data_IF_123275902818
#
_entry.id   IF_123275902818
#
_cell.length_a   1.000
_cell.length_b   1.000
_cell.length_c   1.000
_cell.angle_alpha   90.00
_cell.angle_beta   90.00
_cell.angle_gamma   90.00
#
_symmetry.space_group_name_H-M   'P 1'
#
loop_
_entity.id
_entity.type
_entity.pdbx_description
1 polymer ?
#
# COMPACT_ATOMS: atom_id res chain seq x y z
N UNK A 1 -4.02 10.36 7.33
CA UNK A 1 -2.50 9.66 6.84
C UNK A 1 -2.87 8.55 5.57
N UNK A 2 -4.16 7.74 5.68
CA UNK A 2 -3.81 6.90 4.76
C UNK A 2 -4.56 7.10 3.22
N UNK A 3 -4.89 8.36 2.82
CA UNK A 3 -4.74 9.11 1.52
C UNK A 3 -3.41 9.14 0.79
N UNK A 4 -2.74 9.91 1.39
CA UNK A 4 -1.40 9.80 1.35
C UNK A 4 -0.64 8.98 0.47
N UNK A 5 -0.67 7.65 1.64
CA UNK A 5 0.19 6.42 0.98
C UNK A 5 -0.96 5.58 -0.36
N UNK A 6 -2.55 5.69 0.02
CA UNK A 6 -2.92 5.43 -1.02
C UNK A 6 -3.21 5.97 -2.28
N UNK A 7 -2.68 7.13 -2.39
CA UNK A 7 -2.98 7.60 -3.94
C UNK A 7 -2.25 7.41 -4.87
N UNK A 8 -0.94 7.19 -3.78
CA UNK A 8 0.93 6.65 -4.37
C UNK A 8 1.00 5.46 -4.50
N UNK A 9 0.40 4.26 -4.03
CA UNK A 9 0.69 3.00 -4.07
C UNK A 9 -0.60 1.84 -4.50
N UNK A 10 -0.65 2.36 -5.58
CA UNK A 10 -1.05 1.14 -6.48
C UNK A 10 0.20 1.01 -7.23
N UNK A 11 1.05 -0.29 -6.84
CA UNK A 11 2.26 -0.57 -7.41
C UNK A 11 3.23 -0.08 -7.96
N UNK A 12 4.02 0.70 -6.83
CA UNK A 12 5.23 1.20 -7.53
C UNK A 12 6.65 0.90 -7.20
N UNK A 13 7.11 -0.32 -8.35
CA UNK A 13 8.28 -0.25 -8.40
C UNK A 13 8.93 0.95 -9.00
N UNK A 14 9.71 1.38 -7.86
CA UNK A 14 10.96 2.58 -8.49
C UNK A 14 12.03 1.69 -9.01
N UNK A 15 12.32 2.15 -9.96
CA UNK A 15 13.48 1.80 -10.92
C UNK A 15 15.01 2.57 -10.27
N UNK A 16 15.43 2.04 -9.31
CA UNK A 16 16.89 2.83 -8.87
C UNK A 16 18.28 2.23 -9.40
N UNK A 17 19.14 2.89 -9.91
CA UNK A 17 19.29 2.82 -10.81
C UNK A 17 20.45 2.17 -9.52
N UNK A 18 21.48 0.94 -10.05
CA UNK A 18 22.18 0.25 -9.21
C UNK A 18 23.67 1.25 -9.11
N UNK A 19 24.04 1.91 -8.07
CA UNK A 19 24.63 2.85 -7.74
C UNK A 19 26.21 1.66 -7.62
N UNK A 20 27.09 1.67 -8.53
CA UNK A 20 28.33 1.37 -8.45
C UNK A 20 29.61 1.44 -7.41
N UNK A 21 29.19 0.22 -6.79
CA UNK A 21 29.92 -0.14 -5.47
C UNK A 21 31.73 0.02 -5.82
N UNK A 22 31.99 1.49 -5.48
CA UNK A 22 33.74 1.26 -5.36
C UNK A 22 33.71 0.60 -3.80
N UNK A 23 34.27 -0.78 -3.64
CA UNK A 23 34.28 -0.87 -2.58
C UNK A 23 36.01 -0.35 -2.14
N UNK A 24 35.84 0.85 -1.14
CA UNK A 24 37.22 1.31 -0.93
C UNK A 24 36.84 1.40 0.94
N UNK A 25 37.22 0.56 1.82
CA UNK A 25 37.63 0.67 3.06
C UNK A 25 37.98 1.82 3.86
N UNK A 26 37.97 1.83 4.81
CA UNK A 26 38.93 2.90 5.63
C UNK A 26 38.00 3.85 6.44
N UNK A 27 37.75 3.92 7.90
CA UNK A 27 36.68 4.71 8.24
C UNK A 27 37.27 6.46 8.55
N UNK A 28 37.09 7.43 7.59
CA UNK A 28 36.69 8.74 8.65
C UNK A 28 35.61 9.21 8.05
N UNK A 29 35.25 9.92 9.43
CA UNK A 29 34.07 10.38 9.38
C UNK A 29 33.82 11.92 8.17
N UNK A 30 34.41 11.95 7.15
CA UNK A 30 33.67 12.95 6.34
C UNK A 30 32.12 12.84 5.84
N UNK A 31 31.65 14.31 6.13
CA UNK A 31 30.59 14.28 5.48
C UNK A 31 30.58 14.24 4.21
N UNK A 32 29.67 13.21 3.77
CA UNK A 32 29.61 12.89 2.22
C UNK A 32 28.78 14.03 2.16
N UNK A 33 29.42 15.27 1.04
CA UNK A 33 28.78 15.88 0.39
C UNK A 33 28.78 16.17 -1.29
N UNK A 34 27.53 15.77 -1.09
CA UNK A 34 27.08 15.56 -2.49
C UNK A 34 26.54 17.43 -3.65
N UNK A 35 27.94 17.22 -4.47
CA UNK A 35 27.47 18.70 -5.35
C UNK A 35 27.61 18.30 -6.69
N UNK A 36 27.31 17.07 -7.27
CA UNK A 36 26.22 17.54 -8.71
C UNK A 36 24.94 16.71 -9.10
N UNK A 37 24.29 17.38 -7.68
CA UNK A 37 22.60 17.06 -7.97
C UNK A 37 22.10 17.52 -8.51
N UNK A 38 22.47 18.62 -8.75
CA UNK A 38 21.40 19.49 -9.91
C UNK A 38 21.30 18.57 -11.14
N UNK A 39 22.58 18.83 -11.98
CA UNK A 39 23.15 18.03 -13.10
C UNK A 39 22.23 16.80 -13.27
N UNK A 40 22.40 16.01 -12.16
CA UNK A 40 21.55 14.34 -12.26
C UNK A 40 19.96 15.15 -12.14
N UNK A 41 19.32 15.49 -11.43
CA UNK A 41 18.17 16.28 -11.30
C UNK A 41 17.67 16.42 -12.87
N UNK A 42 18.65 17.32 -13.70
CA UNK A 42 17.86 18.13 -14.98
C UNK A 42 17.91 17.21 -15.96
N UNK A 43 19.15 16.09 -15.56
CA UNK A 43 19.65 15.44 -17.14
C UNK A 43 18.33 14.93 -17.91
N UNK A 44 18.37 15.02 -19.12
CA UNK A 44 17.05 14.40 -19.74
C UNK A 44 16.65 12.94 -19.84
N UNK A 45 17.45 11.82 -19.62
CA UNK A 45 17.57 10.50 -19.28
C UNK A 45 16.23 10.50 -17.68
N UNK A 46 17.02 11.33 -16.87
CA UNK A 46 16.24 11.26 -15.98
C UNK A 46 15.19 11.85 -15.89
N UNK A 47 14.35 13.15 -16.81
CA UNK A 47 13.27 13.74 -16.97
C UNK A 47 12.23 12.53 -17.59
N UNK A 48 12.96 11.78 -18.53
CA UNK A 48 11.99 10.77 -19.38
C UNK A 48 11.60 9.46 -18.35
N UNK A 49 12.48 9.23 -17.37
CA UNK A 49 12.54 7.90 -16.84
C UNK A 49 11.68 9.27 -15.78
N UNK A 50 11.79 9.93 -14.97
CA UNK A 50 10.49 10.41 -13.68
C UNK A 50 9.48 10.59 -15.14
N UNK A 51 9.23 10.83 -16.02
CA UNK A 51 7.91 10.38 -16.22
C UNK A 51 7.33 9.39 -17.04
N UNK A 52 8.16 8.40 -17.70
CA UNK A 52 8.22 7.15 -17.18
C UNK A 52 6.84 6.67 -16.18
N UNK A 53 8.23 7.59 -14.73
CA UNK A 53 7.46 6.61 -13.66
C UNK A 53 5.95 7.72 -13.07
N UNK A 54 6.01 8.77 -13.28
CA UNK A 54 4.94 9.53 -13.15
C UNK A 54 3.56 8.65 -13.80
N UNK A 55 3.88 8.54 -15.30
CA UNK A 55 2.46 7.98 -15.61
C UNK A 55 1.91 6.75 -15.65
N UNK A 56 2.35 6.18 -15.02
CA UNK A 56 2.12 4.71 -14.83
C UNK A 56 0.71 4.35 -13.73
N UNK A 57 -0.69 4.04 -14.30
CA UNK A 57 -1.69 4.03 -13.47
C UNK A 57 -2.74 5.30 -13.50
N UNK A 58 -1.60 6.49 -14.80
CA UNK A 58 -2.92 7.62 -14.91
C UNK A 58 -2.93 7.95 -16.15
N UNK A 59 -2.96 7.20 -17.46
CA UNK A 59 -2.71 7.29 -19.04
C UNK A 59 -4.25 7.72 -19.19
N UNK A 60 -5.48 7.10 -18.35
CA UNK A 60 -7.12 7.75 -18.65
C UNK A 60 -7.00 9.21 -17.95
N UNK A 61 -5.97 10.05 -17.98
CA UNK A 61 -6.17 11.52 -17.56
C UNK A 61 -5.98 12.19 -18.72
N UNK A 62 -7.11 13.41 -18.75
CA UNK A 62 -6.83 13.97 -19.77
C UNK A 62 -5.95 15.14 -19.54
N UNK A 63 -5.40 15.17 -18.45
CA UNK A 63 -3.91 16.26 -18.25
C UNK A 63 -2.51 15.65 -18.74
N UNK A 64 -2.47 14.55 -18.41
CA UNK A 64 -1.69 13.52 -18.78
C UNK A 64 -1.77 13.16 -20.09
N UNK A 65 -2.65 13.06 -20.81
CA UNK A 65 -2.93 12.73 -22.25
C UNK A 65 -2.14 13.75 -22.85
N UNK A 66 -2.64 15.07 -23.03
CA UNK A 66 -2.24 16.41 -23.66
C UNK A 66 -0.91 16.13 -23.12
N UNK A 67 -0.36 16.14 -22.19
CA UNK A 67 1.14 16.30 -21.77
C UNK A 67 1.94 14.91 -22.80
N UNK A 68 1.56 13.95 -22.82
CA UNK A 68 2.13 12.60 -23.12
C UNK A 68 1.84 13.44 -25.33
N UNK A 69 0.94 13.76 -25.54
CA UNK A 69 0.42 13.95 -26.96
C UNK A 69 1.92 14.73 -27.51
N UNK A 70 2.48 15.92 -26.60
CA UNK A 70 3.52 16.36 -26.85
C UNK A 70 4.88 16.30 -25.86
N UNK A 71 5.17 14.75 -25.88
CA UNK A 71 5.67 14.51 -24.58
C UNK A 71 7.75 15.45 -24.98
N UNK A 72 7.93 15.14 -26.02
CA UNK A 72 9.63 15.61 -26.06
C UNK A 72 9.55 16.85 -26.01
N UNK A 73 8.55 17.83 -26.66
CA UNK A 73 8.80 19.42 -26.57
C UNK A 73 8.60 19.97 -25.11
N UNK A 74 7.64 19.19 -24.43
CA UNK A 74 7.32 19.64 -23.54
C UNK A 74 8.70 19.40 -22.05
N UNK A 75 9.36 18.31 -22.73
CA UNK A 75 10.46 17.98 -21.37
C UNK A 75 11.75 18.28 -21.79
N UNK A 76 11.65 18.82 -23.27
CA UNK A 76 12.97 19.49 -23.66
C UNK A 76 12.91 20.97 -22.92
N UNK A 77 11.51 21.67 -23.10
CA UNK A 77 11.32 22.90 -22.89
C UNK A 77 11.54 23.18 -21.22
N UNK A 78 10.97 22.29 -20.07
CA UNK A 78 11.43 21.69 -19.38
C UNK A 78 12.59 21.81 -18.66
N UNK A 79 13.41 21.16 -19.52
CA UNK A 79 15.09 21.15 -19.12
C UNK A 79 15.56 21.96 -19.94
N UNK A 80 15.19 22.93 -20.93
CA UNK A 80 16.12 24.51 -20.93
C UNK A 80 15.41 25.34 -19.86
N UNK A 81 14.63 25.80 -19.20
CA UNK A 81 14.08 26.60 -18.34
C UNK A 81 14.90 26.10 -16.98
N UNK A 82 15.50 24.97 -16.39
CA UNK A 82 16.01 24.11 -15.67
C UNK A 82 17.10 24.80 -15.63
N UNK A 83 18.12 24.37 -17.21
CA UNK A 83 19.19 25.04 -17.05
C UNK A 83 19.63 26.23 -17.36
N UNK A 84 18.40 26.97 -17.84
CA UNK A 84 18.75 28.43 -17.48
C UNK A 84 18.71 29.12 -16.53
N UNK A 85 17.81 28.49 -15.32
CA UNK A 85 17.35 28.97 -14.24
C UNK A 85 16.59 29.59 -14.54
N UNK A 86 15.56 29.42 -15.46
CA UNK A 86 14.04 30.32 -15.17
C UNK A 86 13.28 29.58 -15.22
N UNK A 87 13.15 28.41 -14.94
CA UNK A 87 11.85 27.79 -14.55
C UNK A 87 10.93 28.73 -12.59
N UNK A 88 9.47 28.61 -12.92
CA UNK A 88 8.82 28.53 -12.31
C UNK A 88 7.68 27.65 -11.62
N UNK A 89 7.37 27.59 -10.77
CA UNK A 89 6.37 26.01 -10.21
C UNK A 89 5.29 26.70 -10.55
N UNK A 90 4.01 26.06 -11.36
CA UNK A 90 2.84 26.29 -11.08
C UNK A 90 2.20 26.32 -9.96
N UNK A 91 0.90 26.90 -10.46
CA UNK A 91 -0.04 26.85 -9.53
C UNK A 91 -0.29 25.77 -9.03
N UNK A 92 -1.19 25.06 -8.00
CA UNK A 92 -2.30 24.08 -7.20
C UNK A 92 -3.44 23.75 -7.79
N UNK A 93 -4.01 22.66 -8.36
CA UNK A 93 -5.47 22.49 -8.08
C UNK A 93 -5.88 22.02 -7.18
N UNK A 94 -6.72 23.10 -6.38
CA UNK A 94 -7.25 22.44 -5.11
C UNK A 94 -8.48 21.71 -4.79
N UNK A 95 -8.31 20.27 -4.73
CA UNK A 95 -10.01 19.45 -4.12
C UNK A 95 -10.06 18.48 -3.51
N UNK A 96 -11.17 18.28 -2.28
CA UNK A 96 -11.41 17.61 -1.95
C UNK A 96 -11.97 15.96 -1.62
N UNK A 97 -10.85 15.31 -0.83
CA UNK A 97 -11.35 13.89 -0.74
C UNK A 97 -11.50 13.46 0.89
N UNK A 98 -12.83 12.16 0.06
CA UNK A 98 -13.38 12.19 2.09
C UNK A 98 -12.87 10.37 2.00
N UNK A 99 -11.79 10.16 2.50
CA UNK A 99 -11.66 8.75 2.88
C UNK A 99 -10.67 8.55 4.49
N UNK A 100 -11.11 8.50 5.60
CA UNK A 100 -12.14 8.74 6.46
C UNK A 100 -12.51 10.13 6.13
N UNK A 101 -11.55 11.19 6.76
CA UNK A 101 -11.94 12.26 6.74
C UNK A 101 -11.46 13.09 5.62
N UNK A 102 -12.08 14.48 5.42
CA UNK A 102 -11.91 15.60 4.57
C UNK A 102 -10.54 15.93 4.77
N UNK A 103 -9.68 15.58 3.41
CA UNK A 103 -8.65 16.38 3.04
C UNK A 103 -8.90 17.36 1.48
N UNK A 104 -7.91 18.43 1.98
CA UNK A 104 -7.59 18.97 1.12
C UNK A 104 -6.09 18.96 0.06
N UNK A 105 -6.72 18.41 -0.87
CA UNK A 105 -5.22 17.72 -1.65
C UNK A 105 -5.01 19.47 -2.61
N UNK A 106 -3.58 19.62 -2.79
CA UNK A 106 -2.82 20.25 -3.67
C UNK A 106 -2.43 19.58 -4.95
N UNK A 107 -2.98 19.52 -6.28
CA UNK A 107 -2.40 19.25 -7.23
C UNK A 107 -1.55 19.95 -7.96
N UNK A 108 -0.34 19.41 -7.95
CA UNK A 108 0.27 20.03 -9.11
C UNK A 108 0.22 20.07 -10.70
N UNK A 109 0.31 20.89 -11.69
CA UNK A 109 0.47 20.30 -13.05
C UNK A 109 1.36 19.38 -13.30
N UNK A 110 1.52 18.48 -14.78
CA UNK A 110 1.85 17.57 -14.85
C UNK A 110 3.02 17.95 -15.33
N UNK A 111 3.76 18.99 -15.98
CA UNK A 111 5.15 19.18 -15.83
C UNK A 111 6.05 19.07 -14.49
N UNK A 112 5.59 19.95 -13.56
CA UNK A 112 5.81 19.79 -12.27
C UNK A 112 5.91 18.40 -11.28
N UNK A 113 5.05 17.52 -11.51
CA UNK A 113 4.68 16.52 -11.07
C UNK A 113 6.04 15.53 -11.75
N UNK A 114 6.02 15.43 -13.22
CA UNK A 114 7.10 15.07 -13.62
C UNK A 114 8.33 15.66 -12.76
N UNK A 115 8.78 17.28 -12.74
CA UNK A 115 10.22 17.44 -11.98
C UNK A 115 10.12 17.14 -10.76
N UNK A 116 8.57 16.80 -9.64
CA UNK A 116 9.20 16.09 -8.39
C UNK A 116 9.02 14.85 -8.36
N UNK A 117 9.44 14.35 -9.25
CA UNK A 117 9.54 12.73 -10.08
C UNK A 117 11.05 12.59 -9.75
N UNK A 118 11.70 13.75 -10.81
CA UNK A 118 12.93 13.82 -11.07
C UNK A 118 13.61 14.01 -10.01
N UNK A 119 13.48 15.17 -9.14
CA UNK A 119 14.03 15.19 -7.43
C UNK A 119 13.79 14.48 -6.85
N UNK A 120 12.73 13.81 -6.48
CA UNK A 120 12.36 12.45 -5.85
C UNK A 120 13.43 11.50 -6.13
N UNK A 121 13.84 10.89 -7.40
CA UNK A 121 14.81 9.72 -8.04
C UNK A 121 16.12 9.93 -7.45
N UNK A 122 16.70 11.38 -7.20
CA UNK A 122 18.03 11.82 -6.92
C UNK A 122 18.16 11.72 -5.25
N UNK A 123 17.28 12.44 -4.66
CA UNK A 123 17.00 13.49 -3.23
C UNK A 123 17.01 11.87 -2.55
N UNK A 124 15.75 10.94 -2.89
CA UNK A 124 15.53 9.86 -1.82
C UNK A 124 16.77 8.87 -1.68
N UNK A 125 17.78 8.03 -2.76
CA UNK A 125 18.86 7.42 -2.15
C UNK A 125 19.97 8.06 -1.40
N UNK A 126 19.85 9.46 -1.23
CA UNK A 126 20.82 10.40 -0.25
C UNK A 126 20.03 10.15 0.89
N UNK A 127 18.70 10.49 1.20
CA UNK A 127 18.26 10.65 2.77
C UNK A 127 18.51 9.25 3.25
N UNK A 128 17.86 8.15 2.32
CA UNK A 128 17.01 7.31 2.81
C UNK A 128 18.31 6.59 3.45
N UNK A 129 19.22 6.75 3.61
CA UNK A 129 20.11 5.85 4.32
C UNK A 129 20.84 7.19 5.42
N UNK A 130 20.19 7.76 5.57
CA UNK A 130 19.84 8.54 7.22
C UNK A 130 18.96 8.45 8.09
N UNK A 131 17.73 7.68 7.36
CA UNK A 131 16.34 7.50 8.12
C UNK A 131 16.94 6.11 8.79
N UNK A 132 15.98 5.85 10.23
CA UNK A 132 16.32 4.57 10.78
C UNK A 132 15.28 4.05 9.87
N UNK A 133 15.87 2.31 10.69
CA UNK A 133 15.09 1.09 9.93
C UNK A 133 13.52 1.04 9.89
N UNK A 134 13.27 1.78 11.06
CA UNK A 134 11.80 1.61 11.73
C UNK A 134 10.49 2.55 11.41
N UNK A 135 11.37 3.65 10.56
CA UNK A 135 10.55 4.68 10.08
C UNK A 135 10.13 3.68 8.20
N UNK A 136 8.75 3.43 8.73
CA UNK A 136 7.60 2.48 7.56
C UNK A 136 7.19 3.59 6.64
N UNK A 137 6.84 4.74 6.71
CA UNK A 137 6.42 5.75 5.46
C UNK A 137 6.63 6.35 4.08
N UNK A 138 6.23 6.34 2.73
CA UNK A 138 6.55 6.46 1.78
C UNK A 138 7.91 6.48 1.48
N UNK A 139 8.31 4.96 1.92
CA UNK A 139 10.43 4.47 1.65
C UNK A 139 9.61 2.97 0.54
N UNK A 140 10.77 2.80 -0.24
CA UNK A 140 10.70 1.65 -1.00
C UNK A 140 11.18 0.35 0.38
N UNK A 141 10.16 -0.39 -0.40
CA UNK A 141 10.51 -1.61 -0.08
C UNK A 141 9.99 -1.29 1.50
N UNK A 142 9.31 -0.45 1.93
CA UNK A 142 8.61 -0.75 3.11
C UNK A 142 7.11 -0.47 3.04
N UNK A 143 5.76 -0.18 4.45
CA UNK A 143 4.71 -0.19 4.03
C UNK A 143 3.73 -0.73 5.49
N UNK A 144 2.79 -0.58 5.12
CA UNK A 144 1.53 -0.76 6.51
C UNK A 144 2.24 -2.04 7.05
N UNK A 145 2.03 -3.06 6.34
CA UNK A 145 2.10 -4.60 6.75
C UNK A 145 3.47 -4.95 7.14
N UNK A 146 4.25 -4.43 7.01
CA UNK A 146 5.85 -4.26 7.55
C UNK A 146 5.95 -3.46 8.54
N UNK A 147 5.68 -2.43 8.54
CA UNK A 147 5.21 -1.64 9.76
C UNK A 147 4.49 -2.94 11.09
N UNK A 148 3.25 -3.27 10.79
CA UNK A 148 2.79 -4.05 11.78
C UNK A 148 3.33 -5.54 12.49
N UNK A 149 3.87 -6.01 11.25
CA UNK A 149 5.04 -7.30 11.71
C UNK A 149 5.71 -6.81 12.20
N UNK A 150 6.52 -5.51 12.10
CA UNK A 150 7.72 -5.05 12.96
C UNK A 150 7.17 -4.66 14.35
N UNK A 151 5.65 -4.06 14.80
CA UNK A 151 5.20 -3.55 15.75
C UNK A 151 5.74 -5.20 16.47
N UNK A 152 4.50 -6.39 16.14
CA UNK A 152 4.49 -7.31 16.79
C UNK A 152 6.01 -7.99 17.47
N UNK A 153 6.93 -7.74 16.54
CA UNK A 153 8.12 -8.18 16.79
C UNK A 153 9.06 -7.36 18.05
N UNK A 154 8.71 -6.29 17.91
CA UNK A 154 8.81 -5.49 19.09
C UNK A 154 8.18 -5.58 20.38
N UNK A 155 6.84 -5.88 20.17
CA UNK A 155 5.48 -6.52 21.08
C UNK A 155 6.62 -7.66 21.98
N UNK A 156 6.67 -8.81 21.34
CA UNK A 156 6.75 -9.91 21.55
C UNK A 156 8.24 -9.97 22.19
N UNK A 157 9.38 -9.11 21.77
CA UNK A 157 10.82 -9.16 22.54
C UNK A 157 10.57 -8.27 23.85
N UNK A 158 9.79 -6.98 23.68
CA UNK A 158 9.35 -6.45 24.91
C UNK A 158 8.82 -6.90 25.73
N UNK A 159 7.98 -7.74 25.86
CA UNK A 159 6.78 -8.60 26.47
C UNK A 159 7.64 -9.89 27.43
N UNK A 160 9.16 -10.30 26.39
CA UNK A 160 9.42 -11.97 26.83
C UNK A 160 8.63 -12.77 26.51
N UNK A 161 8.38 -12.48 25.01
CA UNK A 161 7.20 -13.68 24.41
C UNK A 161 5.71 -13.27 25.20
N UNK A 162 5.84 -12.70 25.54
CA UNK A 162 3.64 -12.02 26.49
C UNK A 162 3.75 -12.64 27.98
N UNK A 163 4.76 -13.12 28.63
CA UNK A 163 5.01 -13.21 29.69
C UNK A 163 4.99 -12.23 30.69
N UNK A 164 5.25 -10.98 30.23
CA UNK A 164 5.84 -9.73 30.73
C UNK A 164 4.78 -8.79 30.07
N UNK A 165 3.74 -7.99 30.92
CA UNK A 165 2.96 -6.56 30.99
C UNK A 165 3.79 -5.82 30.24
N UNK A 166 3.30 -4.66 29.07
CA UNK A 166 4.19 -3.54 28.63
C UNK A 166 2.64 -2.87 28.16
N UNK A 167 3.19 -1.42 28.01
CA UNK A 167 2.65 -0.31 27.70
C UNK A 167 2.68 -0.04 26.43
N UNK A 168 2.46 0.41 25.59
CA UNK A 168 2.19 1.02 23.99
C UNK A 168 1.80 2.29 24.34
N UNK A 169 2.90 4.10 24.20
CA UNK A 169 2.32 4.82 23.61
C UNK A 169 2.31 5.24 22.44
N UNK A 170 1.06 5.88 21.88
CA UNK A 170 1.10 5.73 20.51
C UNK A 170 0.77 7.65 20.75
N UNK A 171 1.65 8.08 19.35
CA UNK A 171 1.45 9.48 19.50
C UNK A 171 0.73 9.78 17.79
N UNK A 172 0.58 10.86 17.78
CA UNK A 172 0.19 11.66 16.34
C UNK A 172 0.43 13.25 16.35
N UNK A 173 1.14 13.70 15.30
CA UNK A 173 1.81 14.97 14.78
C UNK A 173 0.30 15.69 14.91
N UNK A 174 -0.04 16.79 15.40
CA UNK A 174 -1.24 17.60 14.88
C UNK A 174 -1.33 18.64 13.38
N UNK A 175 -1.77 18.48 12.58
CA UNK A 175 -1.69 19.11 11.30
C UNK A 175 -0.44 19.34 10.12
N UNK A 176 0.15 17.84 10.80
CA UNK A 176 1.71 17.62 10.13
C UNK A 176 1.90 18.54 8.78
N UNK A 177 1.69 18.59 7.55
CA UNK A 177 1.82 19.19 6.72
C UNK A 177 1.17 19.99 6.49
N UNK A 178 0.52 20.68 7.14
CA UNK A 178 0.13 22.27 7.40
C UNK A 178 0.87 22.99 8.30
N UNK A 179 1.91 22.28 9.36
CA UNK A 179 2.41 23.04 10.26
C UNK A 179 3.99 23.01 9.92
N UNK A 180 4.37 22.07 8.83
CA UNK A 180 5.72 22.06 8.62
C UNK A 180 6.12 23.50 8.30
N UNK A 181 7.83 23.47 9.14
CA UNK A 181 8.08 25.22 8.55
C UNK A 181 9.07 25.08 7.77
N UNK A 182 9.15 25.63 6.65
CA UNK A 182 9.92 25.57 5.50
C UNK A 182 11.57 25.71 5.53
N UNK A 183 11.84 27.18 6.37
CA UNK A 183 12.93 27.33 6.67
C UNK A 183 13.71 26.24 7.17
N UNK A 184 13.27 25.61 8.45
CA UNK A 184 13.99 24.09 8.92
C UNK A 184 13.81 23.43 8.01
N UNK A 185 12.72 23.16 7.16
CA UNK A 185 12.76 21.96 6.62
C UNK A 185 14.48 21.99 5.23
N UNK A 186 14.66 23.36 4.93
CA UNK A 186 15.80 24.18 3.57
C UNK A 186 16.53 23.76 4.35
N UNK A 187 16.97 24.20 5.80
CA UNK A 187 18.12 24.10 6.87
C UNK A 187 18.45 22.84 6.77
N UNK A 188 17.60 21.73 6.97
CA UNK A 188 17.59 20.12 6.80
C UNK A 188 18.48 19.91 5.80
N UNK A 189 17.90 20.36 4.86
CA UNK A 189 18.46 19.71 3.58
C UNK A 189 19.54 20.19 3.08
N UNK A 190 19.96 21.37 2.73
CA UNK A 190 20.94 22.20 3.04
C UNK A 190 22.48 22.01 4.07
N UNK A 191 22.00 20.59 4.88
CA UNK A 191 22.93 19.98 5.67
C UNK A 191 23.54 18.81 4.76
N UNK A 192 23.01 18.68 3.99
CA UNK A 192 23.55 17.46 3.21
C UNK A 192 24.02 17.37 1.94
N UNK A 193 23.19 18.41 1.48
CA UNK A 193 23.54 18.66 -0.18
C UNK A 193 24.10 20.20 0.14
N UNK A 194 25.44 20.18 -0.85
CA UNK A 194 25.82 21.23 -0.52
C UNK A 194 25.83 22.29 -2.45
N UNK A 195 24.95 21.36 -3.10
CA UNK A 195 25.02 21.84 -4.75
C UNK A 195 24.15 23.25 -4.29
N UNK A 196 24.23 24.42 -4.87
CA UNK A 196 23.67 25.28 -4.78
C UNK A 196 22.56 25.63 -5.76
N UNK A 197 22.76 25.24 -6.93
CA UNK A 197 21.40 25.20 -7.98
C UNK A 197 20.65 24.26 -7.49
N UNK A 198 20.97 22.93 -6.92
CA UNK A 198 19.63 21.98 -6.78
C UNK A 198 19.18 22.47 -5.24
N UNK A 199 20.01 23.16 -4.30
CA UNK A 199 18.76 23.77 -2.90
C UNK A 199 18.11 24.85 -4.12
N UNK A 200 18.32 25.88 -4.42
CA UNK A 200 17.71 26.75 -5.67
C UNK A 200 16.29 25.74 -6.21
N UNK A 201 16.59 25.15 -6.76
CA UNK A 201 15.34 24.48 -7.32
C UNK A 201 14.48 23.68 -6.06
N UNK A 202 15.23 23.71 -4.89
CA UNK A 202 14.20 22.90 -4.05
C UNK A 202 13.32 23.61 -3.28
N UNK A 203 14.44 24.90 -2.91
CA UNK A 203 13.42 26.15 -2.53
C UNK A 203 12.46 26.67 -3.42
N UNK A 204 12.78 26.91 -4.50
CA UNK A 204 11.52 27.04 -5.76
C UNK A 204 10.26 25.76 -5.60
N UNK A 205 10.34 24.51 -5.27
CA UNK A 205 9.31 23.77 -4.87
C UNK A 205 9.07 23.97 -3.78
N UNK A 206 9.98 24.23 -2.55
CA UNK A 206 9.18 24.30 -1.76
C UNK A 206 8.39 25.00 -1.24
N UNK A 207 8.83 26.71 -1.57
CA UNK A 207 8.48 28.03 -1.34
C UNK A 207 7.38 28.04 -2.25
N UNK A 208 6.85 27.53 -3.57
CA UNK A 208 5.47 27.09 -4.33
C UNK A 208 4.37 27.37 -3.78
N UNK A 209 4.70 26.49 -2.07
CA UNK A 209 3.24 26.33 -1.38
C UNK A 209 3.35 27.93 -0.24
N UNK A 210 2.44 27.74 0.04
CA UNK A 210 2.07 29.49 1.01
C UNK A 210 2.82 29.06 2.19
N UNK A 211 2.40 27.59 3.02
CA UNK A 211 2.63 27.55 3.90
C UNK A 211 2.97 26.11 4.44
N UNK A 212 3.69 25.44 5.33
CA UNK A 212 3.65 23.86 4.89
C UNK A 212 3.98 23.31 4.03
N UNK A 213 3.54 21.89 3.58
CA UNK A 213 3.57 20.95 2.60
C UNK A 213 2.38 21.26 1.50
N UNK A 214 2.66 21.02 0.41
CA UNK A 214 1.35 20.29 -0.55
C UNK A 214 0.97 19.03 -0.41
N UNK A 215 -0.31 18.91 -0.18
CA UNK A 215 -0.86 17.47 0.65
C UNK A 215 -1.05 16.63 -1.33
N UNK A 216 -0.09 15.65 -2.00
CA UNK A 216 -1.00 14.74 -3.38
C UNK A 216 0.50 15.37 -3.85
N UNK A 217 1.79 15.57 -3.13
CA UNK A 217 3.03 15.35 -4.41
C UNK A 217 3.58 14.24 -3.92
N UNK A 218 4.87 13.91 -4.40
CA UNK A 218 5.56 13.30 -4.57
C UNK A 218 7.12 13.49 -3.27
N UNK A 219 7.45 14.30 -3.70
CA UNK A 219 8.88 15.48 -3.67
C UNK A 219 8.20 15.89 -1.74
N UNK A 220 6.23 16.28 -1.58
CA UNK A 220 6.33 16.41 -0.15
C UNK A 220 5.95 15.60 0.81
N UNK A 221 6.07 14.41 0.48
CA UNK A 221 6.08 12.79 1.21
C UNK A 221 7.79 12.60 1.83
N UNK A 222 9.17 12.97 0.67
CA UNK A 222 9.90 13.08 0.87
C UNK A 222 10.34 13.98 2.44
N UNK A 223 9.95 15.15 1.73
CA UNK A 223 10.26 15.79 2.87
C UNK A 223 9.47 15.89 4.05
N UNK A 224 8.20 15.28 4.40
CA UNK A 224 7.93 15.50 5.11
C UNK A 224 8.78 14.19 6.19
N UNK A 225 9.24 12.85 5.51
CA UNK A 225 10.23 11.93 6.39
C UNK A 225 11.68 12.72 6.43
N UNK A 226 11.94 13.54 5.47
CA UNK A 226 13.59 14.39 6.10
C UNK A 226 13.40 15.13 7.27
N UNK A 227 12.12 15.87 7.81
CA UNK A 227 11.68 16.45 8.46
C UNK A 227 11.34 16.05 9.82
N UNK A 228 11.03 14.58 10.21
CA UNK A 228 10.57 13.75 11.08
C UNK A 228 12.04 12.74 11.14
N UNK A 229 13.22 12.76 10.30
CA UNK A 229 14.10 12.28 10.62
C UNK A 229 14.61 12.67 12.24
N UNK A 230 14.57 14.07 12.31
CA UNK A 230 15.06 14.67 13.27
C UNK A 230 14.49 14.06 14.72
N UNK A 231 13.41 13.64 14.79
CA UNK A 231 12.31 13.14 15.66
C UNK A 231 12.99 11.66 15.87
N UNK A 232 13.26 11.04 15.19
CA UNK A 232 13.50 9.80 15.10
C UNK A 232 14.97 9.50 15.63
N UNK A 233 15.70 10.53 14.81
CA UNK A 233 17.41 10.42 15.91
C UNK A 233 17.03 11.00 17.35
N UNK A 234 16.52 11.43 17.56
CA UNK A 234 16.57 12.20 19.14
C UNK A 234 15.87 11.29 19.68
N UNK A 235 14.82 10.61 19.76
CA UNK A 235 14.12 9.01 20.12
C UNK A 235 15.12 7.75 20.59
N UNK A 236 15.69 7.78 19.31
CA UNK A 236 17.01 6.56 19.03
C UNK A 236 18.07 6.85 19.54
N UNK A 237 18.84 8.11 19.53
CA UNK A 237 19.89 8.65 20.37
C UNK A 237 19.79 9.06 21.31
N UNK A 238 18.81 10.56 21.97
CA UNK A 238 19.20 10.92 22.74
C UNK A 238 18.42 10.35 23.84
N UNK A 239 16.70 9.89 23.55
CA UNK A 239 16.55 9.11 24.51
C UNK A 239 16.50 7.83 24.58
N UNK A 240 17.54 7.67 23.70
CA UNK A 240 17.49 5.47 23.68
C UNK A 240 16.44 4.44 23.51
N UNK A 241 15.68 5.05 22.80
CA UNK A 241 14.20 3.95 22.82
C UNK A 241 14.53 3.02 22.03
N UNK A 242 14.46 1.69 22.78
CA UNK A 242 14.50 0.28 22.00
C UNK A 242 13.78 0.07 20.86
N UNK A 243 12.66 0.48 21.48
CA UNK A 243 11.24 -0.21 20.78
C UNK A 243 10.11 1.28 20.20
N UNK A 244 10.87 1.78 19.30
CA UNK A 244 10.00 3.07 18.60
C UNK A 244 10.25 2.15 17.06
N UNK A 245 8.73 2.96 16.44
CA UNK A 245 8.40 2.58 15.30
C UNK A 245 7.73 3.47 14.64
N UNK A 246 8.01 4.87 13.37
CA UNK A 246 7.40 5.49 13.22
C UNK A 246 6.60 5.06 11.32
N UNK A 247 5.57 5.55 11.26
CA UNK A 247 4.62 5.59 10.01
C UNK A 247 4.08 7.28 9.98
N UNK A 248 4.69 7.77 9.36
CA UNK A 248 4.38 8.91 8.74
C UNK A 248 4.26 10.30 9.81
N UNK A 249 3.32 10.61 10.48
CA UNK A 249 2.67 11.26 11.60
C UNK A 249 2.31 11.02 12.96
N UNK A 250 1.87 9.00 12.76
CA UNK A 250 1.63 8.07 13.85
C UNK A 250 2.88 7.47 14.27
N UNK A 251 3.49 7.08 15.45
CA UNK A 251 4.42 6.58 16.25
C UNK A 251 3.92 6.35 17.15
N UNK A 252 4.86 4.93 17.72
CA UNK A 252 4.92 4.04 19.13
C UNK A 252 5.55 3.71 19.31
N UNK A 253 5.63 3.65 20.79
CA UNK A 253 6.97 3.70 21.82
C UNK A 253 6.38 2.62 22.50
N UNK A 254 7.08 1.43 22.86
CA UNK A 254 7.01 0.55 23.71
C UNK A 254 7.48 0.09 25.10
N UNK A 255 7.03 0.40 26.12
CA UNK A 255 7.70 0.06 27.21
C UNK A 255 7.45 -0.58 28.32
N UNK A 256 7.64 -0.94 29.39
CA UNK A 256 7.68 -1.97 30.67
C UNK A 256 6.63 -1.28 31.74
N UNK A 257 7.60 0.47 31.41
CA UNK A 257 6.88 0.96 32.52
C UNK A 257 5.79 2.49 32.00
N UNK A 258 4.38 2.25 32.55
CA UNK A 258 3.80 3.33 32.18
C UNK A 258 4.25 5.05 32.09
N UNK A 259 4.82 5.11 33.63
CA UNK A 259 5.10 6.50 33.93
C UNK A 259 6.48 7.25 33.26
N UNK A 260 7.83 5.96 32.75
CA UNK A 260 8.39 6.28 31.29
C UNK A 260 7.85 6.60 30.53
N UNK A 261 7.00 6.48 29.78
CA UNK A 261 6.08 6.27 28.53
C UNK A 261 5.09 7.90 29.04
N UNK A 262 4.47 8.77 30.46
CA UNK A 262 4.33 9.96 30.35
C UNK A 262 5.25 10.94 30.51
N UNK A 263 6.69 10.31 30.91
CA UNK A 263 7.85 11.36 31.26
C UNK A 263 8.33 11.80 29.67
N UNK A 264 8.20 10.71 28.75
CA UNK A 264 8.39 10.71 27.48
C UNK A 264 7.42 11.52 26.39
N UNK A 265 6.12 12.01 26.89
CA UNK A 265 5.25 12.79 26.08
C UNK A 265 5.83 14.35 26.43
N UNK A 266 6.45 14.56 27.60
CA UNK A 266 6.54 16.03 28.01
C UNK A 266 7.95 15.68 27.27
N UNK A 267 9.05 15.60 27.14
CA UNK A 267 10.26 15.22 26.50
C UNK A 267 10.16 15.16 24.68
N UNK A 268 9.48 15.22 24.34
CA UNK A 268 9.28 14.65 22.68
C UNK A 268 7.83 16.26 22.13
N UNK A 269 7.13 16.29 23.38
CA UNK A 269 6.60 17.63 22.63
C UNK A 269 7.59 18.89 23.07
N UNK A 270 8.33 18.57 24.03
CA UNK A 270 9.47 19.85 24.07
C UNK A 270 10.09 19.93 23.01
N UNK A 271 10.87 18.71 22.36
CA UNK A 271 11.54 18.70 21.33
C UNK A 271 11.01 19.27 19.76
N UNK A 272 9.72 19.28 19.58
CA UNK A 272 8.97 19.19 18.59
C UNK A 272 9.03 20.56 19.03
N UNK A 273 8.56 21.49 19.70
CA UNK A 273 8.17 22.69 19.81
C UNK A 273 9.10 23.43 19.68
N UNK A 274 10.33 22.73 20.42
CA UNK A 274 11.55 23.92 20.47
C UNK A 274 11.98 23.90 18.99
N UNK A 275 12.71 22.64 18.20
CA UNK A 275 13.69 22.06 17.54
C UNK A 275 12.57 22.52 15.86
N UNK A 276 11.06 21.51 16.05
CA UNK A 276 10.40 21.81 14.88
C UNK A 276 9.42 22.70 14.63
N UNK A 277 9.21 23.69 15.47
CA UNK A 277 8.12 24.20 15.60
C UNK A 277 6.45 23.52 15.37
N UNK A 278 6.58 22.10 16.32
CA UNK A 278 5.48 21.19 15.84
C UNK A 278 4.94 20.58 17.22
N UNK A 279 3.92 20.74 17.09
CA UNK A 279 3.36 19.72 18.33
C UNK A 279 2.01 18.40 18.21
N UNK A 280 2.07 17.67 19.23
CA UNK A 280 1.47 16.74 19.85
C UNK A 280 0.19 16.97 18.78
N UNK A 281 -0.70 15.85 19.07
CA UNK A 281 -2.10 15.58 19.29
C UNK A 281 -2.88 15.41 20.61
N UNK A 282 -2.88 16.44 21.35
CA UNK A 282 -3.46 15.81 22.31
C UNK A 282 -4.45 14.95 22.74
N UNK A 283 -5.17 14.98 21.92
CA UNK A 283 -6.53 14.07 21.69
C UNK A 283 -6.52 12.44 20.65
N UNK A 284 -5.17 12.37 20.67
CA UNK A 284 -4.92 11.30 20.38
C UNK A 284 -3.56 10.23 20.79
N UNK A 285 -3.20 11.12 21.56
CA UNK A 285 -1.91 10.51 22.84
C UNK A 285 -3.06 9.30 23.36
N UNK A 286 -1.87 8.29 23.21
CA UNK A 286 -2.80 7.14 24.26
C UNK A 286 -1.83 6.12 24.75
N UNK A 287 -2.05 5.67 25.73
CA UNK A 287 -1.04 4.99 26.51
C UNK A 287 -1.96 3.99 26.90
N UNK A 288 -1.96 2.74 26.24
CA UNK A 288 -2.37 1.32 26.98
C UNK A 288 -1.47 0.06 27.02
N UNK A 289 -1.85 -0.57 27.16
CA UNK A 289 -1.78 -2.07 28.16
C UNK A 289 -1.62 -2.99 26.68
N UNK A 290 -1.06 -3.64 26.56
CA UNK A 290 -0.43 -4.22 25.48
C UNK A 290 -1.51 -5.59 25.14
N UNK A 291 -2.33 -6.25 26.32
CA UNK A 291 -3.23 -7.27 26.13
C UNK A 291 -4.31 -6.79 26.37
N UNK A 292 -4.41 -5.41 26.18
CA UNK A 292 -5.96 -4.47 25.37
C UNK A 292 -6.14 -3.98 24.34
N UNK A 293 -4.74 -4.64 23.36
CA UNK A 293 -4.55 -4.63 22.00
C UNK A 293 -3.85 -3.00 21.67
N UNK A 294 -2.94 -2.93 20.76
CA UNK A 294 -2.46 -2.11 20.25
C UNK A 294 -3.16 -1.61 18.67
N UNK A 295 -3.76 -0.46 18.81
CA UNK A 295 -4.42 -0.35 17.89
C UNK A 295 -3.54 0.88 16.92
N UNK A 296 -2.59 0.27 15.84
CA UNK A 296 -2.01 0.93 14.57
C UNK A 296 -2.35 0.18 12.92
N UNK A 297 -2.18 1.33 12.24
CA UNK A 297 -2.17 1.19 10.90
C UNK A 297 -3.58 0.22 10.23
N UNK A 298 -4.49 0.32 11.09
CA UNK A 298 -6.01 -0.24 10.60
C UNK A 298 -5.83 -2.04 11.20
N UNK A 299 -5.07 -2.40 12.30
CA UNK A 299 -4.93 -3.43 13.26
C UNK A 299 -5.50 -3.08 14.20
N UNK A 300 -5.69 -4.10 15.18
CA UNK A 300 -5.27 -4.33 16.65
C UNK A 300 -4.38 -5.37 16.61
N UNK A 301 -2.94 -4.86 17.53
CA UNK A 301 -2.19 -6.01 17.98
C UNK A 301 -2.10 -6.62 19.24
N UNK A 302 -2.37 -7.92 19.43
CA UNK A 302 -2.58 -8.50 20.69
C UNK A 302 -1.87 -9.20 21.35
N UNK A 303 -1.29 -10.47 22.62
CA UNK A 303 -0.14 -10.80 22.58
C UNK A 303 -0.26 -12.12 21.77
N UNK A 304 -1.50 -12.74 21.54
CA UNK A 304 -1.06 -14.22 20.79
C UNK A 304 -2.11 -13.83 19.34
N UNK A 305 -2.79 -12.49 18.76
CA UNK A 305 -3.26 -12.44 17.15
C UNK A 305 -3.07 -11.62 17.39
N UNK A 306 -3.28 -11.47 16.03
CA UNK A 306 -3.85 -9.60 15.00
C UNK A 306 -5.14 -9.52 14.37
N UNK A 307 -6.35 -8.69 14.79
CA UNK A 307 -7.25 -8.57 14.73
C UNK A 307 -7.25 -7.04 13.59
N UNK A 308 -8.90 -7.07 12.80
CA UNK A 308 -9.05 -5.82 12.20
C UNK A 308 -9.58 -4.91 12.98
N UNK A 309 -8.84 -3.72 13.06
CA UNK A 309 -9.88 -2.91 13.87
C UNK A 309 -11.21 -2.43 13.70
N UNK A 310 -12.01 -2.36 14.20
CA UNK A 310 -13.36 -2.07 14.32
C UNK A 310 -13.98 -1.54 13.35
N UNK A 311 -13.37 -0.31 13.24
CA UNK A 311 -13.79 0.45 12.04
C UNK A 311 -13.49 0.78 10.46
N UNK A 312 -12.31 -0.16 10.75
CA UNK A 312 -11.87 -0.46 9.06
C UNK A 312 -12.71 -1.52 9.04
N UNK A 313 -13.32 -2.74 9.77
CA UNK A 313 -13.98 -4.03 9.42
C UNK A 313 -15.68 -3.56 8.71
N UNK A 314 -15.56 -2.41 9.81
CA UNK A 314 -17.40 -1.54 9.74
C UNK A 314 -16.90 -0.98 8.17
N UNK A 315 -16.02 -0.31 7.73
CA UNK A 315 -15.85 0.17 6.44
C UNK A 315 -15.55 -0.77 5.53
N UNK A 316 -15.17 -1.60 5.16
CA UNK A 316 -15.16 -2.50 4.86
C UNK A 316 -16.05 -3.42 4.09
N UNK A 317 -16.60 -4.19 4.85
CA UNK A 317 -18.50 -4.29 4.74
C UNK A 317 -19.71 -3.14 3.99
N UNK A 318 -19.16 -1.87 4.64
CA UNK A 318 -20.21 -0.90 3.99
C UNK A 318 -19.81 -0.71 2.33
N UNK A 319 -18.88 -0.89 2.24
CA UNK A 319 -18.22 -0.26 0.89
C UNK A 319 -17.90 -1.63 0.25
N UNK A 320 -18.05 -2.62 0.52
CA UNK A 320 -17.24 -3.93 -0.72
C UNK A 320 -18.48 -4.25 -2.00
N UNK A 321 -17.90 -4.65 -3.28
CA UNK A 321 -18.33 -4.71 -4.19
C UNK A 321 -17.66 -5.51 -5.45
N UNK A 322 -17.68 -5.67 -6.28
CA UNK A 322 -17.21 -6.38 -7.15
C UNK A 322 -15.58 -5.70 -8.22
N UNK A 323 -15.72 -4.65 -7.81
CA UNK A 323 -14.39 -4.38 -8.36
C UNK A 323 -13.52 -3.97 -7.11
N UNK A 324 -13.75 -4.02 -5.64
CA UNK A 324 -12.69 -3.79 -4.70
C UNK A 324 -12.65 -5.01 -3.99
N UNK A 325 -13.52 -5.85 -3.54
CA UNK A 325 -13.34 -7.45 -2.91
C UNK A 325 -11.83 -7.76 -2.76
N UNK A 326 -11.03 -7.92 -3.73
CA UNK A 326 -9.70 -8.41 -3.88
C UNK A 326 -8.79 -7.45 -3.37
N UNK A 327 -8.85 -6.56 -3.21
CA UNK A 327 -8.04 -5.71 -2.62
C UNK A 327 -8.53 -5.45 -0.98
N UNK A 328 -9.32 -6.02 -0.37
CA UNK A 328 -9.98 -5.89 1.16
C UNK A 328 -9.52 -7.64 1.70
N UNK A 329 -10.07 -8.77 0.12
CA UNK A 329 -8.92 -9.94 0.66
C UNK A 329 -7.64 -10.02 0.70
N UNK A 330 -6.77 -9.11 0.47
CA UNK A 330 -5.35 -8.66 0.58
C UNK A 330 -5.11 -8.15 2.15
N UNK A 331 -5.87 -7.35 2.52
CA UNK A 331 -6.08 -6.49 3.94
C UNK A 331 -6.26 -7.91 4.40
N UNK A 332 -7.16 -8.75 4.74
CA UNK A 332 -7.49 -9.69 5.90
C UNK A 332 -6.57 -10.69 5.56
N UNK A 333 -5.37 -11.12 4.60
CA UNK A 333 -4.50 -11.81 4.96
C UNK A 333 -3.52 -11.84 5.96
N UNK A 334 -3.43 -10.60 6.50
CA UNK A 334 -2.74 -10.03 7.40
C UNK A 334 -2.99 -9.93 8.88
N UNK A 335 -4.42 -10.88 9.02
CA UNK A 335 -4.66 -10.65 10.11
C UNK A 335 -5.92 -12.21 10.00
N UNK A 336 -6.07 -12.41 11.85
CA UNK A 336 -7.38 -12.93 12.34
C UNK A 336 -9.00 -12.81 11.56
N UNK A 337 -8.73 -12.93 10.26
CA UNK A 337 -10.24 -11.86 9.35
C UNK A 337 -11.01 -13.24 8.79
N UNK A 338 -10.60 -14.19 8.97
CA UNK A 338 -11.52 -15.87 8.63
C UNK A 338 -12.61 -15.72 8.21
N UNK A 339 -13.30 -15.22 9.44
CA UNK A 339 -15.22 -15.13 9.52
C UNK A 339 -15.37 -13.84 9.00
N UNK A 340 -14.49 -13.00 9.26
CA UNK A 340 -15.10 -11.62 8.16
C UNK A 340 -14.91 -12.21 6.61
N UNK A 341 -13.78 -12.75 6.20
CA UNK A 341 -13.70 -13.41 4.91
C UNK A 341 -14.62 -13.90 4.44
N UNK A 342 -14.92 -15.13 5.29
CA UNK A 342 -16.23 -15.92 4.74
C UNK A 342 -17.71 -15.22 5.02
N UNK A 343 -18.31 -14.11 6.11
CA UNK A 343 -19.18 -13.38 5.64
C UNK A 343 -19.23 -12.68 4.36
N UNK A 344 -18.20 -12.15 4.01
CA UNK A 344 -17.87 -11.55 2.42
C UNK A 344 -18.41 -12.23 1.82
N UNK A 345 -18.13 -13.04 2.03
CA UNK A 345 -18.42 -14.17 0.46
C UNK A 345 -19.63 -14.93 0.58
N UNK A 346 -20.66 -15.28 1.90
CA UNK A 346 -21.53 -15.41 2.30
C UNK A 346 -22.88 -14.43 1.29
N UNK A 347 -22.59 -13.19 2.01
CA UNK A 347 -23.36 -11.72 1.61
C UNK A 347 -23.18 -11.36 0.60
N UNK A 348 -22.08 -11.43 -0.03
CA UNK A 348 -21.95 -11.37 -2.04
C UNK A 348 -21.88 -12.07 -2.56
N UNK A 349 -21.95 -13.65 -2.67
CA UNK A 349 -21.71 -14.39 -3.72
C UNK A 349 -22.93 -15.58 -3.25
N UNK A 350 -24.35 -15.23 -2.56
CA UNK A 350 -24.81 -16.15 -2.16
C UNK A 350 -24.87 -17.44 -1.34
N UNK A 351 -25.62 -18.11 -1.01
CA UNK A 351 -25.77 -19.27 0.00
C UNK A 351 -24.48 -20.41 -0.59
N UNK A 352 -23.81 -20.63 0.22
CA UNK A 352 -22.56 -21.84 0.64
C UNK A 352 -22.73 -22.74 -0.39
N UNK A 353 -22.49 -22.40 -1.63
CA UNK A 353 -21.61 -23.71 -2.61
C UNK A 353 -20.48 -23.81 -1.92
N UNK A 354 -20.01 -24.92 -1.61
CA UNK A 354 -19.30 -25.71 -0.62
C UNK A 354 -18.37 -26.31 -1.80
N UNK A 355 -17.69 -27.04 -2.17
CA UNK A 355 -17.44 -28.61 -2.61
C UNK A 355 -17.94 -29.47 -1.52
N UNK A 356 -18.58 -30.25 -1.60
CA UNK A 356 -18.81 -31.03 -0.62
C UNK A 356 -18.04 -32.14 -1.08
N UNK A 357 -17.24 -33.23 -2.05
CA UNK A 357 -16.41 -33.61 -2.41
C UNK A 357 -15.52 -33.65 -3.91
N UNK A 358 -14.58 -34.25 -3.69
CA UNK A 358 -13.73 -34.20 -4.74
C UNK A 358 -13.69 -35.57 -5.57
N UNK A 359 -14.39 -36.01 -6.67
CA UNK A 359 -14.05 -37.00 -6.98
C UNK A 359 -12.76 -37.09 -8.34
N UNK A 360 -12.10 -37.93 -8.21
CA UNK A 360 -11.22 -37.95 -9.56
C UNK A 360 -11.62 -38.72 -10.74
N UNK A 361 -11.53 -38.76 -12.08
CA UNK A 361 -12.01 -39.23 -12.97
C UNK A 361 -10.92 -40.42 -13.43
N UNK A 362 -11.57 -42.07 -12.32
CA UNK A 362 -10.75 -43.20 -12.41
C UNK A 362 -12.17 -44.27 -12.76
N UNK A 363 -11.66 -45.16 -12.91
CA UNK A 363 -12.54 -46.35 -13.64
C UNK A 363 -13.67 -46.47 -12.09
N UNK A 364 -13.84 -46.19 -11.30
CA UNK A 364 -14.82 -45.80 -10.17
C UNK A 364 -15.54 -44.70 -10.05
N UNK A 365 -15.28 -43.64 -10.93
CA UNK A 365 -16.09 -42.08 -10.95
C UNK A 365 -17.69 -42.52 -10.72
N UNK A 366 -17.73 -43.53 -11.58
CA UNK A 366 -19.23 -43.94 -12.38
C UNK A 366 -19.99 -44.45 -11.28
N UNK A 367 -19.11 -45.53 -10.76
CA UNK A 367 -19.81 -46.15 -9.27
C UNK A 367 -19.84 -45.49 -7.96
N UNK A 368 -18.84 -44.42 -7.56
CA UNK A 368 -18.70 -43.51 -6.65
C UNK A 368 -20.37 -42.38 -6.98
N UNK A 369 -20.50 -41.75 -7.72
CA UNK A 369 -21.53 -40.76 -8.20
C UNK A 369 -22.65 -41.72 -8.29
N UNK A 370 -23.12 -42.58 -9.00
CA UNK A 370 -24.41 -43.10 -8.70
C UNK A 370 -24.69 -43.32 -6.84
N UNK A 371 -23.76 -44.07 -6.02
CA UNK A 371 -23.47 -43.88 -4.87
C UNK A 371 -24.42 -42.27 -4.25
N UNK A 372 -23.36 -41.74 -4.53
CA UNK A 372 -23.49 -39.78 -3.87
C UNK A 372 -25.04 -39.53 -4.45
N UNK A 373 -25.41 -39.62 -5.83
CA UNK A 373 -26.97 -39.64 -6.24
C UNK A 373 -28.11 -40.26 -5.32
N UNK A 374 -27.76 -41.30 -4.92
CA UNK A 374 -29.03 -41.99 -3.98
C UNK A 374 -28.97 -41.89 -3.05
N UNK A 375 -28.13 -41.74 -2.54
CA UNK A 375 -27.97 -41.13 -0.98
C UNK A 375 -27.86 -40.04 -0.58
N UNK A 376 -28.08 -38.89 -1.44
CA UNK A 376 -27.97 -37.13 -0.77
C UNK A 376 -29.53 -36.79 -1.86
N UNK A 377 -29.99 -37.76 -2.24
CA UNK A 377 -31.08 -37.45 -3.22
C UNK A 377 -30.78 -36.28 -4.71
N UNK A 378 -29.60 -36.18 -5.11
CA UNK A 378 -29.82 -35.63 -6.30
C UNK A 378 -30.37 -36.01 -7.39
N UNK A 379 -31.25 -34.58 -7.52
CA UNK A 379 -32.03 -34.63 -8.77
C UNK A 379 -31.61 -34.09 -10.40
N UNK A 380 -30.57 -33.41 -10.35
CA UNK A 380 -30.19 -32.43 -11.77
C UNK A 380 -28.28 -32.50 -10.92
N UNK A 381 -27.77 -32.93 -12.83
CA UNK A 381 -26.32 -32.62 -12.63
C UNK A 381 -26.13 -31.42 -13.56
N UNK A 382 -24.98 -30.29 -13.05
CA UNK A 382 -24.66 -28.98 -13.95
C UNK A 382 -23.34 -29.44 -14.19
N UNK A 383 -22.92 -29.26 -15.69
CA UNK A 383 -21.64 -29.53 -16.35
C UNK A 383 -21.23 -27.46 -16.75
N UNK A 384 -20.06 -27.45 -16.44
CA UNK A 384 -19.23 -26.50 -17.43
C UNK A 384 -18.74 -26.91 -19.16
N UNK A 385 -19.28 -26.02 -19.96
CA UNK A 385 -18.42 -25.49 -20.89
C UNK A 385 -17.79 -24.24 -21.50
N UNK A 386 -16.32 -24.95 -21.76
CA UNK A 386 -15.57 -24.08 -21.87
C UNK A 386 -15.74 -23.82 -23.56
N UNK A 387 -15.86 -22.68 -23.70
CA UNK A 387 -16.18 -21.96 -24.70
C UNK A 387 -15.51 -20.82 -24.96
N UNK A 388 -14.81 -20.55 -26.49
CA UNK A 388 -13.78 -19.48 -27.09
C UNK A 388 -14.05 -18.44 -26.42
N UNK A 389 -13.58 -17.21 -27.15
CA UNK A 389 -13.96 -15.71 -26.96
C UNK A 389 -14.97 -14.90 -27.56
N UNK A 390 -15.57 -15.92 -28.86
CA UNK A 390 -16.48 -15.87 -29.13
C UNK A 390 -18.08 -16.56 -28.97
N UNK A 391 -18.00 -17.43 -28.35
CA UNK A 391 -19.08 -18.47 -27.81
C UNK A 391 -18.60 -19.62 -29.40
N UNK A 392 -17.91 -19.29 -29.73
CA UNK A 392 -17.02 -20.47 -30.61
C UNK A 392 -16.88 -22.08 -29.54
N UNK A 393 -17.53 -23.12 -29.99
CA UNK A 393 -16.88 -24.45 -29.31
C UNK A 393 -15.39 -24.42 -30.04
N UNK A 394 -14.96 -24.97 -28.70
CA UNK A 394 -12.75 -25.22 -29.07
C UNK A 394 -12.71 -27.10 -29.06
N UNK A 395 -11.43 -27.14 -29.12
CA UNK A 395 -11.77 -28.95 -29.41
C UNK A 395 -12.09 -29.38 -27.62
N UNK A 396 -11.75 -28.66 -26.89
CA UNK A 396 -12.52 -28.71 -25.17
C UNK A 396 -13.38 -29.05 -24.97
N UNK A 397 -14.42 -28.11 -25.97
CA UNK A 397 -15.87 -28.31 -25.53
C UNK A 397 -16.49 -29.76 -26.29
N UNK A 398 -15.95 -29.81 -27.28
CA UNK A 398 -16.23 -31.35 -28.14
C UNK A 398 -16.06 -32.56 -27.22
N UNK A 399 -14.59 -32.66 -26.38
CA UNK A 399 -13.96 -33.32 -25.46
C UNK A 399 -15.71 -33.30 -24.25
N UNK A 400 -15.83 -32.44 -23.67
CA UNK A 400 -16.25 -32.24 -22.73
C UNK A 400 -17.78 -32.57 -23.14
N UNK A 401 -18.32 -32.46 -24.22
CA UNK A 401 -20.03 -33.02 -24.77
C UNK A 401 -19.62 -33.83 -24.92
N UNK A 402 -18.71 -35.14 -25.65
CA UNK A 402 -18.45 -36.29 -25.94
C UNK A 402 -18.64 -37.06 -24.08
N UNK A 403 -17.74 -36.10 -23.08
CA UNK A 403 -18.01 -37.17 -21.78
C UNK A 403 -19.05 -37.05 -21.22
N UNK A 404 -19.91 -35.97 -20.99
CA UNK A 404 -21.45 -35.47 -20.73
C UNK A 404 -22.28 -36.53 -21.35
N UNK A 405 -21.80 -36.74 -22.38
CA UNK A 405 -23.11 -37.96 -23.40
C UNK A 405 -22.77 -38.98 -22.71
N UNK A 406 -21.80 -39.81 -22.28
CA UNK A 406 -20.96 -40.83 -21.62
C UNK A 406 -22.06 -40.81 -20.54
N UNK A 407 -21.77 -39.79 -19.61
CA UNK A 407 -22.64 -39.62 -18.13
C UNK A 407 -23.81 -39.63 -18.28
N UNK A 408 -24.58 -39.25 -19.02
CA UNK A 408 -26.11 -39.49 -19.40
C UNK A 408 -26.38 -41.08 -19.68
N UNK A 409 -25.59 -41.51 -20.61
CA UNK A 409 -25.78 -43.13 -20.69
C UNK A 409 -26.01 -43.91 -19.35
N UNK A 410 -25.13 -43.65 -18.54
CA UNK A 410 -24.91 -44.21 -17.22
C UNK A 410 -25.17 -43.20 -15.89
N UNK A 411 -26.01 -42.53 -16.11
CA UNK A 411 -26.97 -41.55 -15.24
C UNK A 411 -27.33 -41.00 -15.52
N UNK A 412 -29.01 -41.86 -15.20
CA UNK A 412 -30.63 -41.53 -15.46
C UNK A 412 -31.05 -39.61 -14.44
N UNK A 413 -30.56 -38.60 -15.08
CA UNK A 413 -30.32 -37.68 -14.33
C UNK A 413 -30.58 -36.11 -15.24
N UNK A 414 -31.03 -35.45 -15.28
CA UNK A 414 -31.05 -34.68 -16.22
C UNK A 414 -29.92 -33.53 -15.96
N UNK A 415 -28.97 -33.24 -17.14
CA UNK A 415 -28.00 -32.66 -17.18
C UNK A 415 -28.06 -31.49 -17.70
N UNK A 416 -27.68 -30.46 -17.26
CA UNK A 416 -27.72 -28.70 -17.65
C UNK A 416 -26.18 -28.32 -17.83
N UNK A 417 -25.97 -27.44 -18.96
CA UNK A 417 -25.01 -26.73 -19.57
C UNK A 417 -24.67 -25.54 -18.88
N UNK A 418 -23.42 -25.47 -18.64
CA UNK A 418 -23.42 -23.34 -18.00
C UNK A 418 -21.95 -23.17 -18.54
N UNK A 419 -22.05 -21.77 -19.33
CA UNK A 419 -20.85 -21.40 -20.31
C UNK A 419 -20.22 -20.76 -18.98
N UNK A 420 -18.48 -21.67 -18.95
CA UNK A 420 -17.77 -20.89 -18.16
C UNK A 420 -16.95 -19.79 -18.48
N UNK A 421 -16.91 -19.03 -19.62
CA UNK A 421 -15.96 -18.03 -20.12
C UNK A 421 -15.54 -16.59 -18.94
N UNK A 422 -16.53 -16.97 -18.05
CA UNK A 422 -16.14 -15.78 -16.51
C UNK A 422 -16.53 -16.85 -15.29
N UNK A 423 -16.36 -17.89 -15.26
CA UNK A 423 -15.91 -18.47 -14.00
C UNK A 423 -14.09 -19.25 -14.14
N UNK A 424 -13.64 -19.81 -14.99
CA UNK A 424 -12.26 -19.67 -15.17
C UNK A 424 -11.38 -18.23 -14.50
N UNK A 425 -11.35 -17.58 -15.21
CA UNK A 425 -10.73 -16.35 -14.68
C UNK A 425 -11.30 -15.70 -13.25
N UNK A 426 -11.97 -16.21 -13.30
CA UNK A 426 -12.33 -15.74 -10.97
C UNK A 426 -11.46 -16.83 -10.54
N UNK A 427 -11.74 -17.98 -10.95
CA UNK A 427 -10.87 -19.22 -10.04
C UNK A 427 -8.96 -19.01 -10.18
N UNK A 428 -8.44 -18.50 -11.49
CA UNK A 428 -7.38 -18.54 -11.30
C UNK A 428 -6.29 -17.09 -10.43
N UNK A 429 -7.91 -16.84 -9.84
CA UNK A 429 -6.93 -16.02 -8.60
C UNK A 429 -6.81 -16.71 -7.51
N UNK A 430 -7.02 -18.09 -6.91
CA UNK A 430 -7.28 -18.59 -5.88
C UNK A 430 -5.58 -19.63 -6.01
N UNK A 431 -5.50 -19.95 -4.84
CA UNK A 431 -4.48 -21.30 -4.73
C UNK A 431 -4.42 -22.17 -5.46
N UNK A 432 -3.55 -23.36 -6.33
CA UNK A 432 -3.63 -24.23 -6.78
C UNK A 432 -4.50 -25.52 -6.42
N UNK A 433 -4.74 -25.57 -4.70
CA UNK A 433 -5.25 -26.91 -4.20
C UNK A 433 -6.76 -26.51 -4.02
N UNK A 434 -7.67 -25.46 -4.69
CA UNK A 434 -8.91 -25.51 -4.57
C UNK A 434 -9.41 -24.80 -5.77
N UNK A 435 -8.52 -24.57 -6.97
CA UNK A 435 -9.19 -23.68 -8.29
C UNK A 435 -10.26 -24.34 -8.21
N UNK A 436 -10.39 -26.20 -8.85
CA UNK A 436 -11.63 -26.55 -8.78
C UNK A 436 -12.81 -26.59 -8.47
N UNK A 437 -12.55 -26.64 -7.04
CA UNK A 437 -13.93 -26.30 -6.34
C UNK A 437 -14.53 -25.09 -6.12
N UNK A 438 -13.42 -24.18 -6.19
CA UNK A 438 -14.15 -22.76 -6.42
C UNK A 438 -14.59 -22.66 -7.99
N UNK A 439 -14.30 -23.02 -8.68
CA UNK A 439 -14.60 -22.80 -10.09
C UNK A 439 -16.24 -23.78 -10.57
N UNK A 440 -16.14 -24.56 -9.61
CA UNK A 440 -17.49 -25.59 -9.50
C UNK A 440 -18.51 -25.28 -9.31
N UNK A 441 -18.60 -24.56 -8.14
CA UNK A 441 -19.09 -23.43 -6.96
C UNK A 441 -19.92 -22.07 -8.05
N UNK A 442 -19.05 -21.48 -8.73
CA UNK A 442 -18.79 -19.98 -9.32
C UNK A 442 -20.12 -21.18 -10.51
N UNK A 443 -20.02 -21.95 -11.28
CA UNK A 443 -20.65 -22.51 -12.44
C UNK A 443 -22.14 -22.58 -11.76
N UNK A 444 -22.39 -23.55 -10.69
CA UNK A 444 -23.41 -23.66 -10.06
C UNK A 444 -24.44 -22.57 -9.40
N UNK A 445 -23.50 -21.15 -9.00
CA UNK A 445 -24.49 -20.06 -8.96
C UNK A 445 -24.85 -19.38 -9.93
N UNK A 446 -23.98 -19.64 -10.99
CA UNK A 446 -24.82 -18.75 -12.40
C UNK A 446 -25.47 -19.57 -13.25
N UNK A 447 -25.84 -20.86 -12.48
CA UNK A 447 -27.29 -21.43 -13.29
C UNK A 447 -28.10 -21.21 -12.03
N UNK A 448 -28.05 -21.23 -10.87
CA UNK A 448 -29.26 -20.86 -10.06
C UNK A 448 -29.48 -19.22 -10.19
N UNK A 449 -29.16 -18.50 -10.13
CA UNK A 449 -29.18 -16.97 -10.92
C UNK A 449 -29.89 -16.66 -11.67
N UNK A 450 -29.96 -17.67 -13.09
CA UNK A 450 -30.76 -17.96 -14.19
C UNK A 450 -32.36 -18.83 -13.49
N UNK A 451 -32.56 -19.44 -13.00
CA UNK A 451 -33.27 -20.25 -12.25
C UNK A 451 -34.09 -19.94 -11.47
#
# INVERSE_FOLDING_TARGET
MRIASKFFYKTHKFYVPKAHQNRSGGGVNRKICHNDVFEKIICLENLFLAWREFRKGKRNKSDVQSFEFNLEDNLFELYQELKNGTYCHSDYTAFNICDPKLRRIHKAHVRDRVLHHAVFRILYPIFDKSFIFDSYSCRIEKGSHRAINRLEKFCRKSSKNNSQNIFALKCDIKKFFDSVNQEILLGLIKSKINDKNAIWLIEKIIKSFSSGLPLGNVTSQLFANIYLNELDQFIKHKLKIKYYLRYCDDFIILDKDRNSLEKLIYQINAFLSNRLKLSLHSGKIAVRKYHQGIDFLGYVVLPYYRALRTKTKKRILRKINSKNFQSYFGILKHCCGYKIKEKIINENFGIGLFAYQTLENNSRFFLRLNEIIKEEGIYKIIIGLPLGKNMKPTDQTTEVENWAEKLIKEVDLPIDFENEILTSKAADRYDAKNQHSVAAAILLQSYLDRV
#
